data_IF_499741583008
#
_entry.id   IF_499741583008
#
_cell.length_a   1.000
_cell.length_b   1.000
_cell.length_c   1.000
_cell.angle_alpha   90.00
_cell.angle_beta   90.00
_cell.angle_gamma   90.00
#
_symmetry.space_group_name_H-M   'P 1'
#
loop_
_entity.id
_entity.type
_entity.pdbx_description
1 polymer ?
#
# COMPACT_ATOMS: atom_id res chain seq x y z
N UNK A 1 4.23 -75.31 5.40
CA UNK A 1 3.49 -76.27 6.52
C UNK A 1 2.22 -75.21 6.84
N UNK A 2 1.38 -76.04 6.36
CA UNK A 2 -0.20 -76.66 7.25
C UNK A 2 -1.04 -75.34 6.90
N UNK A 3 -1.79 -75.30 6.98
CA UNK A 3 -2.90 -76.89 6.07
C UNK A 3 -4.75 -76.15 5.82
N UNK A 4 -4.85 -77.00 4.92
CA UNK A 4 -6.32 -76.59 4.37
C UNK A 4 -7.34 -77.58 5.04
N UNK A 5 -8.58 -76.49 5.08
CA UNK A 5 -9.96 -77.25 5.83
C UNK A 5 -11.15 -76.82 4.94
N UNK A 6 -11.15 -77.30 3.84
CA UNK A 6 -12.82 -76.85 3.11
C UNK A 6 -13.57 -78.13 3.95
N UNK A 7 -14.60 -77.70 3.91
CA UNK A 7 -15.88 -78.59 4.29
C UNK A 7 -17.12 -78.49 3.50
N UNK A 8 -17.11 -79.25 2.52
CA UNK A 8 -17.96 -80.27 1.91
C UNK A 8 -19.09 -80.82 2.95
N UNK A 9 -20.25 -80.34 2.39
CA UNK A 9 -21.68 -81.14 2.97
C UNK A 9 -22.38 -82.18 1.61
N UNK A 10 -22.30 -83.35 2.10
CA UNK A 10 -23.06 -83.96 0.65
C UNK A 10 -24.47 -84.73 1.65
N UNK A 11 -24.99 -84.40 1.37
CA UNK A 11 -26.43 -84.99 1.69
C UNK A 11 -27.07 -86.39 0.43
N UNK A 12 -26.65 -87.43 0.83
CA UNK A 12 -27.12 -88.55 -0.09
C UNK A 12 -28.69 -88.78 0.05
N UNK A 13 -29.17 -89.06 -0.99
CA UNK A 13 -30.64 -89.89 -1.38
C UNK A 13 -30.37 -91.30 -1.06
N UNK A 14 -30.86 -92.23 -0.37
CA UNK A 14 -31.93 -93.09 -1.15
C UNK A 14 -33.21 -93.87 -0.75
N UNK A 15 -33.55 -94.13 -1.61
CA UNK A 15 -34.97 -95.33 -1.69
C UNK A 15 -36.27 -95.13 -1.16
N UNK A 16 -36.93 -96.14 -1.78
CA UNK A 16 -38.08 -95.95 -2.39
C UNK A 16 -39.24 -96.88 -1.78
N UNK A 17 -40.30 -96.12 -2.24
CA UNK A 17 -42.01 -96.73 -2.42
C UNK A 17 -42.13 -98.35 -1.21
N UNK A 18 -43.49 -98.72 -0.70
CA UNK A 18 -44.69 -98.91 -2.29
C UNK A 18 -45.46 -98.28 -2.15
N UNK A 19 -46.64 -98.68 -3.21
CA UNK A 19 -47.92 -98.33 -3.42
C UNK A 19 -49.22 -98.33 -2.96
N UNK A 20 -50.09 -97.49 -2.88
CA UNK A 20 -51.60 -97.70 -2.80
C UNK A 20 -52.53 -96.89 -3.88
N UNK A 21 -53.47 -97.69 -4.40
CA UNK A 21 -54.24 -97.65 -5.64
C UNK A 21 -55.58 -96.02 -5.16
N UNK A 22 -55.95 -95.43 -6.19
CA UNK A 22 -57.39 -95.48 -7.26
C UNK A 22 -57.62 -93.98 -7.07
N UNK A 23 -58.25 -93.13 -8.05
CA UNK A 23 -58.99 -93.82 -9.04
C UNK A 23 -58.76 -92.44 -10.05
N UNK A 24 -58.84 -92.62 -11.34
CA UNK A 24 -58.64 -92.07 -12.60
C UNK A 24 -60.08 -91.33 -12.51
N UNK A 25 -60.04 -89.85 -12.27
CA UNK A 25 -61.42 -89.51 -13.22
C UNK A 25 -60.90 -88.01 -13.85
N UNK A 26 -59.96 -88.07 -14.65
CA UNK A 26 -60.17 -86.76 -15.78
C UNK A 26 -61.46 -86.55 -16.35
N UNK A 27 -62.37 -85.55 -15.79
CA UNK A 27 -63.17 -85.26 -16.27
C UNK A 27 -62.60 -84.02 -17.28
N UNK A 28 -62.57 -84.35 -18.39
CA UNK A 28 -62.32 -83.50 -19.54
C UNK A 28 -62.95 -82.21 -19.52
N UNK A 29 -62.64 -81.09 -18.89
CA UNK A 29 -63.29 -79.79 -18.87
C UNK A 29 -63.42 -79.18 -20.51
N UNK A 30 -64.28 -79.35 -21.62
CA UNK A 30 -64.18 -78.82 -22.73
C UNK A 30 -62.87 -77.86 -22.94
N UNK A 31 -62.39 -77.46 -24.00
CA UNK A 31 -61.47 -76.90 -24.36
C UNK A 31 -61.73 -75.41 -24.31
N UNK A 32 -62.96 -75.15 -24.30
CA UNK A 32 -63.54 -73.35 -23.95
C UNK A 32 -63.36 -73.46 -22.81
N UNK A 33 -63.60 -73.71 -21.88
CA UNK A 33 -63.77 -73.48 -20.55
C UNK A 33 -62.49 -73.66 -19.57
N UNK A 34 -61.71 -74.30 -20.60
CA UNK A 34 -60.44 -74.26 -19.92
C UNK A 34 -59.43 -72.47 -20.25
N UNK A 35 -59.76 -72.15 -21.27
CA UNK A 35 -59.78 -70.78 -21.76
C UNK A 35 -59.97 -70.24 -20.98
N UNK A 36 -61.58 -70.29 -20.90
CA UNK A 36 -62.11 -69.40 -19.82
C UNK A 36 -61.71 -69.05 -18.48
N UNK A 37 -61.48 -70.30 -17.75
CA UNK A 37 -60.70 -70.41 -16.59
C UNK A 37 -59.39 -69.69 -16.68
N UNK A 38 -58.73 -69.95 -17.23
CA UNK A 38 -57.14 -69.28 -17.66
C UNK A 38 -57.75 -68.24 -17.76
N UNK A 39 -58.71 -67.47 -18.72
CA UNK A 39 -58.65 -65.77 -18.61
C UNK A 39 -59.32 -65.41 -17.14
N UNK A 40 -59.71 -65.94 -16.76
CA UNK A 40 -60.56 -65.69 -15.26
C UNK A 40 -59.72 -65.88 -14.16
N UNK A 41 -58.61 -66.68 -14.31
CA UNK A 41 -57.56 -66.38 -13.21
C UNK A 41 -56.42 -65.43 -13.41
N UNK A 42 -56.30 -65.12 -14.80
CA UNK A 42 -55.52 -64.18 -15.22
C UNK A 42 -56.27 -63.18 -14.69
N UNK A 43 -57.51 -62.28 -14.96
CA UNK A 43 -58.05 -61.50 -14.34
C UNK A 43 -58.10 -61.32 -12.68
N UNK A 44 -58.35 -62.55 -12.50
CA UNK A 44 -58.32 -62.34 -10.75
C UNK A 44 -56.86 -62.49 -10.05
N UNK A 45 -55.90 -62.94 -10.62
CA UNK A 45 -54.31 -62.25 -10.46
C UNK A 45 -53.95 -61.00 -10.60
N UNK A 46 -54.34 -60.31 -11.66
CA UNK A 46 -54.47 -59.47 -12.38
C UNK A 46 -55.14 -58.08 -10.98
N UNK A 47 -56.05 -58.43 -10.75
CA UNK A 47 -56.72 -57.69 -9.79
C UNK A 47 -55.84 -58.01 -8.37
N UNK A 48 -55.76 -59.07 -7.91
CA UNK A 48 -55.09 -59.02 -6.55
C UNK A 48 -53.93 -58.52 -6.43
N UNK A 49 -53.03 -58.68 -7.59
CA UNK A 49 -51.83 -57.71 -7.94
C UNK A 49 -51.97 -56.41 -7.97
N UNK A 50 -52.96 -55.28 -8.51
CA UNK A 50 -53.45 -54.23 -8.64
C UNK A 50 -53.98 -53.62 -7.06
N UNK A 51 -54.65 -54.52 -6.52
CA UNK A 51 -55.17 -54.32 -5.21
C UNK A 51 -54.07 -54.52 -3.81
N UNK A 52 -53.29 -55.37 -4.27
CA UNK A 52 -52.22 -55.50 -3.14
C UNK A 52 -50.71 -54.27 -3.84
N UNK A 53 -50.83 -54.17 -4.78
CA UNK A 53 -49.89 -52.64 -4.70
C UNK A 53 -50.87 -51.65 -4.28
N UNK A 54 -51.91 -51.29 -4.16
CA UNK A 54 -52.80 -49.94 -4.26
C UNK A 54 -52.94 -50.22 -2.19
N UNK A 55 -53.08 -51.15 -1.63
CA UNK A 55 -52.74 -51.58 -0.04
C UNK A 55 -51.54 -51.34 0.45
N UNK A 56 -50.72 -51.37 -0.71
CA UNK A 56 -49.03 -51.36 -0.39
C UNK A 56 -48.34 -50.01 -0.50
N UNK A 57 -49.19 -49.09 -1.32
CA UNK A 57 -48.42 -47.92 -1.85
C UNK A 57 -48.49 -47.21 -0.57
N UNK A 58 -49.59 -46.68 0.05
CA UNK A 58 -49.50 -45.61 1.25
C UNK A 58 -48.27 -46.40 2.38
N UNK A 59 -48.31 -47.41 2.38
CA UNK A 59 -46.83 -47.91 3.07
C UNK A 59 -45.43 -47.22 2.39
N UNK A 60 -45.50 -46.61 1.21
CA UNK A 60 -44.07 -46.43 0.66
C UNK A 60 -44.60 -45.17 0.66
N UNK A 61 -45.73 -44.19 1.53
CA UNK A 61 -45.43 -42.91 1.28
C UNK A 61 -44.00 -42.61 2.92
N UNK A 62 -42.63 -42.62 2.74
CA UNK A 62 -41.73 -42.86 3.98
C UNK A 62 -41.79 -41.70 4.22
N UNK A 63 -42.03 -40.58 5.26
CA UNK A 63 -41.85 -39.08 5.19
C UNK A 63 -40.67 -39.35 6.25
N UNK A 64 -39.63 -38.68 6.14
CA UNK A 64 -38.36 -38.48 7.10
C UNK A 64 -38.78 -36.98 7.71
N UNK A 65 -38.14 -36.78 8.98
CA UNK A 65 -38.28 -35.41 9.48
C UNK A 65 -37.01 -34.71 8.95
N UNK A 66 -36.96 -33.65 8.53
CA UNK A 66 -35.38 -32.83 7.78
C UNK A 66 -35.76 -31.82 8.54
N UNK A 67 -34.64 -31.38 8.23
CA UNK A 67 -34.19 -30.15 8.89
C UNK A 67 -34.27 -28.62 7.79
N UNK A 68 -35.19 -27.71 8.36
CA UNK A 68 -35.08 -26.45 7.26
C UNK A 68 -35.29 -25.02 8.17
N UNK A 69 -34.78 -23.85 7.05
CA UNK A 69 -34.64 -22.94 8.07
C UNK A 69 -35.79 -22.36 8.66
N UNK A 70 -35.77 -21.91 10.04
CA UNK A 70 -36.95 -21.52 10.61
C UNK A 70 -37.21 -20.20 10.00
N UNK A 71 -36.27 -19.53 9.47
CA UNK A 71 -36.91 -17.83 9.57
C UNK A 71 -35.85 -17.74 8.38
N UNK A 72 -35.90 -16.43 7.60
CA UNK A 72 -34.97 -16.07 6.60
C UNK A 72 -33.48 -15.96 7.34
N UNK A 73 -32.46 -16.01 6.40
CA UNK A 73 -30.91 -16.22 6.95
C UNK A 73 -30.34 -15.12 5.71
N UNK A 74 -29.50 -14.06 5.60
CA UNK A 74 -29.23 -13.27 4.87
C UNK A 74 -27.76 -14.32 4.51
N UNK A 75 -27.65 -13.93 3.63
CA UNK A 75 -25.81 -14.44 2.97
C UNK A 75 -24.61 -13.41 4.02
N UNK A 76 -24.11 -14.06 4.78
CA UNK A 76 -23.08 -13.22 5.43
C UNK A 76 -23.35 -13.76 7.23
N UNK A 77 -24.52 -13.91 7.02
CA UNK A 77 -25.20 -14.08 8.69
C UNK A 77 -24.88 -15.45 9.19
N UNK A 78 -24.29 -15.32 10.73
CA UNK A 78 -23.65 -16.16 11.82
C UNK A 78 -25.14 -17.29 11.81
N UNK A 79 -25.00 -18.55 12.38
CA UNK A 79 -25.73 -19.34 12.20
C UNK A 79 -26.12 -19.76 13.80
N UNK A 80 -27.57 -19.44 14.09
CA UNK A 80 -27.69 -20.07 15.76
C UNK A 80 -28.23 -21.57 15.60
N UNK A 81 -28.53 -21.71 16.87
CA UNK A 81 -29.40 -23.14 16.71
C UNK A 81 -31.32 -23.03 16.28
N UNK A 82 -31.49 -21.23 16.55
CA UNK A 82 -32.25 -20.98 16.57
C UNK A 82 -33.28 -20.95 15.55
N UNK A 83 -31.95 -20.95 14.14
CA UNK A 83 -32.51 -20.66 12.48
C UNK A 83 -32.86 -21.66 12.47
N UNK A 84 -32.81 -23.09 12.84
CA UNK A 84 -33.34 -24.00 12.13
C UNK A 84 -34.78 -24.68 13.13
N UNK A 85 -35.32 -24.93 11.82
CA UNK A 85 -36.67 -26.08 12.78
C UNK A 85 -36.82 -27.24 11.65
N UNK A 86 -37.94 -28.07 12.52
CA UNK A 86 -37.76 -29.72 11.34
C UNK A 86 -39.42 -29.15 10.69
N UNK A 87 -39.43 -29.88 9.68
CA UNK A 87 -40.97 -30.42 9.07
C UNK A 87 -40.67 -31.78 8.33
N UNK A 88 -41.58 -32.44 7.54
CA UNK A 88 -41.72 -33.85 7.13
C UNK A 88 -41.63 -33.67 5.37
N UNK A 89 -40.91 -34.48 5.15
CA UNK A 89 -40.64 -34.49 3.60
C UNK A 89 -40.55 -35.79 3.23
N UNK A 90 -41.07 -36.32 2.05
CA UNK A 90 -41.16 -37.34 1.02
C UNK A 90 -39.87 -38.23 0.60
N UNK A 91 -39.33 -38.73 1.85
CA UNK A 91 -37.96 -39.52 1.41
C UNK A 91 -37.57 -39.46 0.07
N UNK A 92 -38.65 -39.82 -1.32
CA UNK A 92 -37.45 -39.87 -2.33
C UNK A 92 -37.34 -38.45 -2.96
N UNK A 93 -37.27 -37.22 -2.07
CA UNK A 93 -37.14 -36.02 -3.29
C UNK A 93 -35.91 -35.49 -2.07
N UNK A 94 -35.51 -36.31 -1.67
CA UNK A 94 -34.62 -35.78 -0.97
C UNK A 94 -32.82 -36.10 -0.60
N UNK A 95 -31.72 -35.04 -1.84
CA UNK A 95 -30.87 -35.71 -2.15
C UNK A 95 -29.78 -35.91 -1.22
N UNK A 96 -29.71 -35.86 -0.16
CA UNK A 96 -28.59 -35.99 1.50
C UNK A 96 -29.97 -36.80 2.01
N UNK A 97 -28.98 -37.08 3.42
CA UNK A 97 -29.23 -38.12 4.56
C UNK A 97 -30.21 -36.99 5.56
N UNK A 98 -30.51 -38.08 6.30
CA UNK A 98 -31.77 -37.39 7.30
C UNK A 98 -31.21 -36.82 8.47
N UNK A 99 -31.26 -35.98 8.36
CA UNK A 99 -30.38 -35.04 10.02
C UNK A 99 -30.94 -35.25 11.62
N UNK A 100 -29.68 -35.74 11.74
CA UNK A 100 -29.64 -36.53 13.37
C UNK A 100 -30.16 -35.17 14.15
N UNK A 101 -31.24 -35.45 15.65
CA UNK A 101 -31.51 -34.49 16.01
C UNK A 101 -30.55 -33.45 16.65
N UNK A 102 -29.36 -33.93 16.63
CA UNK A 102 -28.02 -32.76 17.27
C UNK A 102 -27.81 -32.29 15.75
N UNK A 103 -28.05 -32.20 14.79
CA UNK A 103 -27.44 -31.50 12.98
C UNK A 103 -27.33 -29.65 13.69
N UNK A 104 -28.26 -29.23 14.20
CA UNK A 104 -28.28 -27.94 14.10
C UNK A 104 -27.33 -27.01 15.03
N UNK A 105 -26.70 -28.45 15.97
CA UNK A 105 -25.55 -27.85 16.63
C UNK A 105 -24.23 -28.04 16.12
N UNK A 106 -24.51 -29.03 14.69
CA UNK A 106 -23.04 -28.79 13.81
C UNK A 106 -22.83 -27.33 13.00
N UNK A 107 -23.93 -26.58 12.72
CA UNK A 107 -24.05 -25.31 12.27
C UNK A 107 -23.78 -24.28 12.99
N UNK A 108 -23.70 -24.47 14.51
CA UNK A 108 -23.88 -23.07 15.13
C UNK A 108 -22.44 -22.32 15.08
N UNK A 109 -22.47 -21.26 14.69
CA UNK A 109 -21.17 -20.59 14.66
C UNK A 109 -20.84 -20.74 12.97
N UNK A 110 -21.11 -21.65 12.15
CA UNK A 110 -21.17 -21.04 10.64
C UNK A 110 -22.03 -20.02 9.96
N UNK A 111 -21.01 -19.19 8.39
CA UNK A 111 -21.87 -18.77 7.86
C UNK A 111 -22.62 -18.98 6.92
N UNK A 112 -23.89 -18.34 6.98
CA UNK A 112 -24.24 -18.60 5.32
C UNK A 112 -23.86 -18.13 4.00
N UNK A 113 -23.60 -18.88 3.22
CA UNK A 113 -22.66 -18.57 1.50
C UNK A 113 -24.00 -17.88 0.75
N UNK A 114 -25.11 -17.95 1.06
CA UNK A 114 -26.06 -17.35 0.45
C UNK A 114 -27.33 -17.13 0.89
N UNK A 115 -28.39 -16.42 0.46
CA UNK A 115 -29.73 -15.83 1.47
C UNK A 115 -30.34 -16.98 0.90
N UNK A 116 -31.14 -17.55 2.39
CA UNK A 116 -32.20 -18.81 2.33
C UNK A 116 -33.32 -18.40 3.08
N UNK A 117 -34.20 -18.62 2.46
CA UNK A 117 -35.81 -18.11 2.67
C UNK A 117 -36.02 -19.13 4.09
N UNK A 118 -36.94 -19.02 4.57
CA UNK A 118 -38.09 -19.82 5.63
C UNK A 118 -38.71 -21.20 4.77
N UNK A 119 -38.73 -22.26 5.62
CA UNK A 119 -38.45 -23.40 5.37
C UNK A 119 -37.78 -23.86 4.15
N UNK A 120 -36.73 -23.35 3.79
CA UNK A 120 -35.81 -24.22 2.87
C UNK A 120 -35.20 -25.20 3.57
N UNK A 121 -35.12 -26.88 2.90
CA UNK A 121 -34.03 -27.57 2.76
C UNK A 121 -32.89 -26.90 3.15
N UNK A 122 -32.49 -27.77 4.42
CA UNK A 122 -30.62 -27.18 4.87
C UNK A 122 -30.03 -28.05 4.52
N UNK A 123 -28.83 -27.65 3.43
CA UNK A 123 -27.64 -28.33 3.59
C UNK A 123 -26.30 -28.38 3.55
N UNK A 124 -25.26 -28.95 4.38
CA UNK A 124 -24.22 -28.66 4.21
C UNK A 124 -23.16 -27.74 3.25
N UNK A 125 -23.61 -27.75 1.82
CA UNK A 125 -23.56 -26.56 1.26
C UNK A 125 -23.67 -25.38 1.12
N UNK A 126 -24.61 -24.86 2.51
CA UNK A 126 -25.04 -23.58 2.07
C UNK A 126 -24.40 -22.84 3.05
N UNK A 127 -23.69 -23.05 3.58
CA UNK A 127 -22.34 -22.51 4.95
C UNK A 127 -21.11 -22.98 4.87
N UNK A 128 -20.07 -22.54 5.89
CA UNK A 128 -18.95 -22.39 5.96
C UNK A 128 -18.21 -22.22 7.39
N UNK A 129 -17.18 -22.51 7.56
CA UNK A 129 -16.83 -21.55 8.41
C UNK A 129 -16.58 -20.31 8.96
N UNK A 130 -17.42 -19.74 10.35
CA UNK A 130 -17.20 -18.64 10.22
C UNK A 130 -15.34 -17.79 9.73
N UNK A 131 -14.20 -18.85 9.50
CA UNK A 131 -13.14 -18.58 9.53
C UNK A 131 -12.92 -18.26 8.01
N UNK A 132 -13.43 -19.29 7.34
CA UNK A 132 -13.28 -19.01 6.12
C UNK A 132 -14.30 -18.94 4.51
N UNK A 133 -15.06 -17.78 5.16
CA UNK A 133 -15.68 -16.43 4.52
C UNK A 133 -15.62 -15.08 5.48
N UNK A 134 -15.43 -14.10 4.65
CA UNK A 134 -15.14 -12.92 5.03
C UNK A 134 -16.61 -12.34 5.20
N UNK A 135 -16.68 -12.58 6.53
CA UNK A 135 -18.25 -12.34 7.52
C UNK A 135 -18.35 -10.44 7.25
N UNK A 136 -19.18 -9.58 6.06
CA UNK A 136 -19.60 -8.57 6.13
C UNK A 136 -18.57 -7.92 5.35
N UNK A 137 -18.63 -6.45 5.59
CA UNK A 137 -18.13 -5.31 4.69
C UNK A 137 -16.49 -5.29 4.60
N UNK A 138 -15.61 -6.22 4.51
CA UNK A 138 -14.45 -6.39 4.03
C UNK A 138 -14.70 -6.39 2.41
N UNK A 139 -13.59 -5.76 2.61
CA UNK A 139 -13.06 -4.99 1.74
C UNK A 139 -11.90 -5.78 0.59
N UNK A 140 -11.89 -6.02 -0.58
CA UNK A 140 -10.65 -6.65 -1.26
C UNK A 140 -10.05 -5.58 -1.19
N UNK A 141 -8.45 -5.53 -1.15
CA UNK A 141 -7.47 -4.99 -1.33
C UNK A 141 -6.32 -5.59 -2.30
N UNK A 142 -5.67 -5.04 -3.16
CA UNK A 142 -4.33 -5.88 -4.26
C UNK A 142 -2.90 -5.37 -3.85
N UNK A 143 -2.33 -5.55 -2.64
CA UNK A 143 -1.15 -4.91 -3.00
C UNK A 143 -0.04 -6.06 -3.99
N UNK A 144 0.60 -4.99 -4.70
CA UNK A 144 1.73 -5.55 -5.87
C UNK A 144 2.56 -5.11 -5.37
N UNK A 145 3.80 -6.56 -4.99
CA UNK A 145 5.04 -6.56 -4.37
C UNK A 145 6.30 -6.83 -5.36
N UNK A 146 7.21 -6.33 -5.46
CA UNK A 146 8.63 -6.37 -5.89
C UNK A 146 9.46 -7.53 -4.72
N UNK A 147 9.74 -8.28 -5.35
CA UNK A 147 10.43 -9.30 -5.24
C UNK A 147 12.20 -9.26 -4.82
N UNK A 148 12.30 -8.05 -5.59
CA UNK A 148 14.00 -7.67 -5.20
C UNK A 148 15.10 -8.01 -4.19
N UNK A 149 13.93 -7.47 -2.59
CA UNK A 149 14.94 -7.98 -1.96
C UNK A 149 14.69 -9.39 -1.22
N UNK A 150 13.52 -9.98 -1.93
CA UNK A 150 14.13 -11.36 -1.46
C UNK A 150 15.10 -12.53 -1.48
N UNK A 151 15.55 -13.07 -0.64
CA UNK A 151 16.54 -13.50 0.01
C UNK A 151 16.77 -14.95 -0.77
N UNK A 152 15.24 -15.51 -1.02
CA UNK A 152 14.50 -17.25 -1.33
C UNK A 152 13.46 -16.44 -1.63
N UNK A 153 12.78 -18.08 -2.30
CA UNK A 153 11.46 -17.99 -2.66
C UNK A 153 10.73 -17.87 -1.78
N UNK A 154 9.51 -16.17 -1.80
CA UNK A 154 8.25 -16.46 -1.17
C UNK A 154 7.27 -17.18 -1.12
N UNK A 155 6.38 -17.95 -0.36
CA UNK A 155 5.29 -18.48 -0.18
C UNK A 155 4.24 -17.82 0.57
N UNK A 156 2.99 -18.69 0.78
CA UNK A 156 1.63 -18.02 1.12
C UNK A 156 1.82 -18.53 2.09
N UNK A 157 1.82 -17.63 3.80
CA UNK A 157 2.09 -17.66 4.90
C UNK A 157 3.73 -17.41 5.49
N UNK A 158 4.23 -17.23 4.48
CA UNK A 158 5.84 -16.84 4.70
C UNK A 158 5.48 -14.93 5.74
N UNK A 159 6.17 -14.71 6.30
CA UNK A 159 6.56 -13.29 7.15
C UNK A 159 6.93 -12.78 6.42
N UNK A 160 6.88 -11.34 6.02
CA UNK A 160 8.09 -10.51 5.21
C UNK A 160 7.48 -9.10 5.91
N UNK A 161 8.96 -8.34 5.72
CA UNK A 161 8.65 -6.81 5.78
C UNK A 161 8.38 -6.31 4.35
N UNK A 162 7.32 -5.67 4.67
CA UNK A 162 6.77 -4.54 3.10
C UNK A 162 7.92 -3.41 3.83
N UNK A 163 8.54 -2.77 2.38
CA UNK A 163 9.49 -1.83 2.60
C UNK A 163 9.07 -0.88 1.22
N UNK A 164 9.00 0.52 1.20
CA UNK A 164 8.63 1.84 1.17
C UNK A 164 10.01 2.03 0.27
N UNK A 165 10.23 1.65 -1.37
CA UNK A 165 11.40 1.91 -1.99
C UNK A 165 12.04 3.26 -1.71
N UNK A 166 11.34 4.17 -1.14
CA UNK A 166 11.76 5.61 -1.56
C UNK A 166 11.22 6.06 -2.61
N UNK A 167 11.87 7.68 -2.84
CA UNK A 167 11.94 8.45 -4.17
C UNK A 167 13.53 8.68 -4.43
N UNK A 168 13.77 8.03 -5.88
CA UNK A 168 14.55 8.43 -6.57
C UNK A 168 15.38 9.86 -6.21
N UNK A 169 16.85 9.29 -5.64
CA UNK A 169 17.31 10.88 -6.37
C UNK A 169 17.16 11.98 -7.72
N UNK A 170 17.30 12.66 -7.84
CA UNK A 170 17.47 13.86 -9.02
C UNK A 170 18.32 15.20 -8.88
N UNK A 171 18.40 15.58 -9.68
CA UNK A 171 19.54 16.84 -9.46
C UNK A 171 19.05 17.57 -9.00
N UNK A 172 19.47 18.09 -7.42
CA UNK A 172 19.07 18.70 -6.33
C UNK A 172 18.47 18.63 -5.40
N UNK A 173 18.19 17.05 -5.40
CA UNK A 173 17.06 16.60 -4.20
C UNK A 173 17.63 15.34 -4.35
N UNK A 174 18.07 15.13 -2.99
CA UNK A 174 18.37 13.61 -2.79
C UNK A 174 17.29 12.32 -2.28
N UNK A 175 16.24 12.78 -2.91
CA UNK A 175 15.40 11.61 -2.86
C UNK A 175 14.08 11.57 -1.00
N UNK A 176 13.74 10.60 -1.21
CA UNK A 176 13.04 9.92 0.07
C UNK A 176 13.86 8.36 0.13
N UNK A 177 14.30 8.21 1.49
CA UNK A 177 14.54 7.43 1.87
C UNK A 177 14.10 5.84 1.63
N UNK A 178 14.40 4.61 1.64
CA UNK A 178 14.06 3.58 2.27
C UNK A 178 13.34 3.67 2.69
N UNK A 179 12.29 2.60 3.56
CA UNK A 179 11.86 2.66 5.02
C UNK A 179 11.08 1.59 5.17
N UNK A 180 11.27 0.53 6.25
CA UNK A 180 10.25 -0.13 6.73
C UNK A 180 8.83 0.36 6.83
N UNK A 181 7.61 -0.15 6.17
CA UNK A 181 6.61 0.20 6.22
C UNK A 181 5.64 -0.88 7.27
N UNK A 182 5.63 -2.31 7.03
CA UNK A 182 5.10 -2.87 7.60
C UNK A 182 5.71 -4.41 7.86
N UNK A 183 5.43 -4.96 8.92
CA UNK A 183 5.47 -6.64 8.97
C UNK A 183 4.11 -7.33 8.60
N UNK A 184 4.19 -7.98 7.83
CA UNK A 184 2.91 -9.03 7.21
C UNK A 184 3.16 -10.52 7.06
N UNK A 185 2.04 -11.10 7.04
CA UNK A 185 2.00 -12.54 6.55
C UNK A 185 1.48 -12.62 4.92
N UNK A 186 2.23 -13.26 4.18
CA UNK A 186 2.18 -13.05 2.67
C UNK A 186 0.30 -14.39 2.54
N UNK A 187 -0.64 -13.50 2.38
CA UNK A 187 -1.72 -13.90 2.45
C UNK A 187 -2.57 -13.80 0.62
N UNK A 188 -2.79 -15.06 0.52
CA UNK A 188 -3.67 -14.93 -1.43
C UNK A 188 -2.63 -14.54 -1.94
N UNK A 189 -1.22 -15.31 -1.62
CA UNK A 189 -0.21 -14.93 -2.49
C UNK A 189 -0.40 -15.23 -3.77
N UNK A 190 0.28 -14.69 -4.87
CA UNK A 190 0.42 -15.39 -6.30
C UNK A 190 1.83 -15.22 -6.59
N UNK A 191 2.38 -15.06 -6.52
CA UNK A 191 3.83 -14.52 -6.52
C UNK A 191 4.43 -13.62 -6.90
N UNK A 192 3.24 -12.22 -7.28
CA UNK A 192 3.62 -10.94 -7.82
C UNK A 192 2.31 -9.71 -6.84
N UNK A 193 1.76 -10.50 -6.47
CA UNK A 193 1.06 -9.53 -5.48
C UNK A 193 0.12 -10.14 -3.97
N UNK A 194 -0.46 -9.47 -2.79
CA UNK A 194 -1.07 -10.16 -2.11
C UNK A 194 -2.44 -9.74 -2.41
N UNK A 195 -3.64 -10.78 -1.90
CA UNK A 195 -5.23 -9.96 -1.76
C UNK A 195 -5.48 -9.98 -0.63
N UNK A 196 -5.76 -9.12 -0.33
CA UNK A 196 -6.24 -8.86 1.47
C UNK A 196 -7.76 -9.01 1.28
N UNK A 197 -8.65 -9.07 2.50
CA UNK A 197 -9.74 -9.13 3.34
C UNK A 197 -9.79 -8.63 4.07
N UNK A 198 -10.08 -6.68 3.84
CA UNK A 198 -9.73 -6.18 5.22
C UNK A 198 -11.17 -5.23 6.19
N UNK A 199 -11.14 -4.94 6.47
CA UNK A 199 -12.28 -4.27 7.17
C UNK A 199 -11.95 -2.38 6.70
N UNK A 200 -13.03 -1.90 6.00
CA UNK A 200 -12.97 -0.82 5.62
C UNK A 200 -12.24 0.34 5.80
N UNK A 201 -11.24 0.46 7.22
CA UNK A 201 -10.40 1.14 7.89
C UNK A 201 -9.15 0.97 7.78
N UNK A 202 -8.99 -0.58 7.68
CA UNK A 202 -7.46 -0.97 7.48
C UNK A 202 -7.41 -1.04 5.64
N UNK A 203 -8.47 -1.27 5.02
CA UNK A 203 -8.82 -0.83 3.55
C UNK A 203 -8.05 0.39 3.21
N UNK A 204 -8.76 1.20 3.68
CA UNK A 204 -8.23 2.98 3.70
C UNK A 204 -7.16 3.30 4.06
N UNK A 205 -6.42 2.42 5.41
CA UNK A 205 -5.11 2.50 6.12
C UNK A 205 -3.66 2.24 3.75
N UNK A 206 -4.58 0.83 3.43
CA UNK A 206 -4.07 0.49 2.49
C UNK A 206 -3.71 1.42 0.92
N UNK A 207 -4.93 1.68 0.72
CA UNK A 207 -5.03 2.86 -0.05
C UNK A 207 -4.10 3.95 -0.22
N UNK A 208 -4.19 4.51 1.23
CA UNK A 208 -3.38 5.91 1.89
C UNK A 208 -2.43 5.29 1.20
N UNK A 209 -1.11 4.24 1.85
CA UNK A 209 -0.14 3.53 2.17
C UNK A 209 0.63 3.94 0.46
N UNK A 210 -0.31 2.90 -0.04
CA UNK A 210 -0.01 2.73 -1.56
C UNK A 210 -0.20 4.51 -2.39
N UNK A 211 -0.89 4.54 -1.78
CA UNK A 211 -0.73 6.29 -2.55
C UNK A 211 0.45 6.58 -2.46
N UNK A 212 1.01 7.45 -0.69
CA UNK A 212 2.24 7.42 -0.10
C UNK A 212 3.20 7.36 -0.60
N UNK A 213 3.25 5.78 -1.03
CA UNK A 213 4.56 5.47 -1.78
C UNK A 213 4.91 5.66 -2.92
N UNK A 214 3.46 5.78 -3.89
CA UNK A 214 3.67 5.75 -4.78
C UNK A 214 4.09 4.81 -6.22
N UNK A 215 4.06 4.25 -5.93
CA UNK A 215 4.66 2.64 -6.10
C UNK A 215 4.65 1.54 -5.82
N UNK A 216 5.31 0.49 -6.07
CA UNK A 216 5.23 -0.83 -5.36
C UNK A 216 6.30 -1.37 -4.76
N UNK A 217 5.44 -1.79 -3.40
CA UNK A 217 5.74 -1.96 -2.04
C UNK A 217 6.73 -3.11 -2.81
N UNK A 218 8.21 -2.72 -1.66
CA UNK A 218 9.21 -4.29 -1.72
C UNK A 218 8.98 -4.98 -0.56
N UNK A 219 8.81 -6.37 -0.88
CA UNK A 219 9.24 -7.54 -0.05
C UNK A 219 10.64 -8.01 0.10
N UNK A 220 10.95 -8.08 1.26
CA UNK A 220 11.94 -8.98 1.98
C UNK A 220 11.73 -9.88 3.00
N UNK A 221 12.56 -11.30 3.02
CA UNK A 221 12.05 -12.28 3.55
C UNK A 221 12.63 -12.07 5.46
N UNK A 222 11.96 -12.70 6.20
CA UNK A 222 12.56 -12.96 7.74
C UNK A 222 13.16 -14.16 7.76
N UNK A 223 14.96 -14.26 7.84
CA UNK A 223 15.77 -15.03 8.08
C UNK A 223 14.62 -15.50 9.09
N UNK A 224 14.97 -17.61 9.12
CA UNK A 224 14.60 -17.99 10.68
C UNK A 224 14.84 -17.26 11.84
N UNK A 225 14.21 -17.46 12.66
CA UNK A 225 14.26 -16.78 14.02
C UNK A 225 14.90 -15.05 14.02
N UNK A 226 14.62 -14.32 12.84
CA UNK A 226 15.15 -13.20 13.29
C UNK A 226 13.63 -12.17 13.76
N UNK A 227 13.95 -11.57 14.63
CA UNK A 227 13.00 -10.53 15.00
C UNK A 227 12.79 -9.34 13.97
N UNK A 228 11.55 -9.25 13.67
CA UNK A 228 11.14 -8.60 12.72
C UNK A 228 11.42 -6.73 13.21
N UNK A 229 11.00 -6.52 14.47
CA UNK A 229 11.22 -5.24 14.95
C UNK A 229 12.41 -4.72 14.68
N UNK A 230 13.69 -5.49 15.51
CA UNK A 230 14.86 -5.46 15.52
C UNK A 230 15.30 -5.05 14.30
N UNK A 231 15.08 -6.51 13.23
CA UNK A 231 15.39 -6.05 11.82
C UNK A 231 14.69 -4.53 10.97
N UNK A 232 13.44 -4.52 11.37
CA UNK A 232 13.19 -3.14 10.78
C UNK A 232 13.91 -1.78 11.16
N UNK A 233 13.90 -1.81 12.52
CA UNK A 233 15.16 -0.39 13.27
C UNK A 233 16.28 -0.49 12.93
N UNK A 234 16.88 -1.83 12.65
CA UNK A 234 18.17 -1.61 11.78
C UNK A 234 18.78 -1.22 10.63
N UNK A 235 17.38 -1.95 9.64
CA UNK A 235 17.53 -1.53 8.06
C UNK A 235 16.89 0.22 7.81
N UNK A 236 16.20 0.77 8.83
CA UNK A 236 16.04 2.43 8.98
C UNK A 236 16.85 2.72 9.16
N UNK A 237 17.64 2.70 10.16
CA UNK A 237 19.01 3.64 10.79
C UNK A 237 19.81 3.25 9.35
N UNK A 238 19.81 2.18 8.99
CA UNK A 238 21.02 2.42 8.00
C UNK A 238 20.54 2.72 6.63
N UNK A 239 19.25 2.78 6.56
CA UNK A 239 18.64 3.77 5.50
C UNK A 239 18.42 5.55 5.35
N UNK A 240 18.45 5.67 6.53
CA UNK A 240 18.21 7.43 7.18
C UNK A 240 19.43 7.65 7.37
N UNK A 241 20.59 6.69 7.84
CA UNK A 241 22.26 7.04 7.89
C UNK A 241 22.74 7.36 5.86
N UNK A 242 22.67 6.14 4.98
CA UNK A 242 23.10 6.63 3.67
C UNK A 242 21.89 7.81 3.26
N UNK A 243 21.04 8.21 3.59
CA UNK A 243 20.21 8.86 2.57
C UNK A 243 20.69 10.56 3.71
N UNK A 244 20.91 10.67 4.90
CA UNK A 244 21.92 11.68 5.44
C UNK A 244 23.05 11.82 4.76
N UNK A 245 24.00 10.98 4.66
CA UNK A 245 24.99 10.98 3.98
C UNK A 245 24.73 11.73 2.68
N UNK A 246 23.92 11.07 1.80
CA UNK A 246 23.59 12.07 0.67
C UNK A 246 23.01 13.58 0.06
N UNK A 247 22.50 13.50 1.38
CA UNK A 247 21.67 15.21 1.25
C UNK A 247 23.27 16.10 1.43
N UNK A 248 23.55 15.54 2.64
CA UNK A 248 25.05 16.42 3.31
C UNK A 248 26.01 16.69 1.59
N UNK A 249 25.81 16.13 0.90
CA UNK A 249 26.70 15.71 -0.14
C UNK A 249 26.28 16.33 -1.47
N UNK A 250 24.95 15.98 -1.48
CA UNK A 250 23.72 17.19 -2.35
C UNK A 250 24.22 18.66 -2.14
N UNK A 251 23.78 18.85 -0.60
CA UNK A 251 24.33 20.37 -0.51
C UNK A 251 25.55 20.90 -0.17
N UNK A 252 26.93 19.92 -0.10
CA UNK A 252 28.14 20.53 -0.52
C UNK A 252 28.01 20.67 -1.54
N UNK A 253 27.83 19.82 -3.32
CA UNK A 253 27.73 19.95 -4.47
C UNK A 253 27.21 21.42 -4.69
N UNK A 254 25.77 21.85 -3.92
CA UNK A 254 25.08 22.80 -4.33
C UNK A 254 25.69 23.79 -4.12
N UNK A 255 26.41 23.96 -2.57
CA UNK A 255 27.39 25.21 -2.31
C UNK A 255 28.38 25.47 -3.25
N UNK A 256 29.09 24.55 -3.49
CA UNK A 256 30.23 24.33 -4.53
C UNK A 256 29.89 24.80 -6.09
N UNK A 257 28.47 24.46 -6.92
CA UNK A 257 27.97 25.27 -7.56
C UNK A 257 27.59 26.54 -7.65
N UNK A 258 27.19 26.66 -6.39
CA UNK A 258 26.63 28.38 -6.34
C UNK A 258 27.57 29.46 -6.10
N UNK A 259 29.02 28.40 -5.63
CA UNK A 259 30.35 29.26 -5.23
C UNK A 259 30.88 29.69 -7.35
N UNK A 260 30.13 28.90 -8.43
CA UNK A 260 30.23 29.36 -9.41
C UNK A 260 29.27 29.89 -10.12
N UNK A 261 28.83 31.11 -9.35
CA UNK A 261 27.37 31.92 -10.17
C UNK A 261 27.58 31.97 -11.62
N UNK A 262 26.97 31.20 -11.95
CA UNK A 262 27.47 30.63 -13.77
C UNK A 262 27.19 32.23 -14.44
N UNK A 263 28.38 32.38 -15.00
CA UNK A 263 27.39 33.71 -15.98
C UNK A 263 26.49 33.43 -16.82
N UNK A 264 25.62 34.51 -16.51
CA UNK A 264 24.23 34.38 -17.71
C UNK A 264 24.84 34.67 -19.23
N UNK A 265 24.28 33.79 -20.31
CA UNK A 265 24.92 33.90 -21.46
C UNK A 265 25.53 35.31 -22.53
N UNK A 266 26.51 35.64 -22.67
CA UNK A 266 26.44 37.49 -22.26
C UNK A 266 27.06 38.07 -21.37
N UNK A 267 27.17 37.48 -20.00
CA UNK A 267 27.90 38.29 -18.90
C UNK A 267 29.02 38.50 -18.85
N UNK A 268 29.87 39.31 -18.08
CA UNK A 268 31.20 39.19 -18.48
C UNK A 268 31.76 39.56 -16.71
N UNK A 269 32.49 38.37 -16.52
CA UNK A 269 33.15 38.39 -14.81
C UNK A 269 34.01 40.24 -14.75
N UNK A 270 33.64 40.61 -14.30
CA UNK A 270 34.35 41.64 -13.52
C UNK A 270 34.81 41.39 -11.94
N UNK A 271 36.28 41.71 -11.72
CA UNK A 271 36.52 41.77 -10.52
C UNK A 271 36.65 43.38 -10.16
N UNK A 272 36.26 43.91 -8.87
CA UNK A 272 36.14 45.46 -7.80
C UNK A 272 37.64 45.15 -6.80
N UNK A 273 38.33 45.16 -6.51
CA UNK A 273 39.21 45.50 -5.63
C UNK A 273 37.98 46.59 -4.73
N UNK A 274 38.11 46.10 -3.13
CA UNK A 274 37.11 46.95 -2.32
C UNK A 274 38.46 47.85 -0.87
N UNK A 275 38.03 49.04 -1.08
CA UNK A 275 38.84 49.76 0.17
C UNK A 275 38.07 49.00 1.58
N UNK A 276 38.32 48.09 2.30
CA UNK A 276 37.38 47.98 3.72
C UNK A 276 38.04 48.65 4.75
N UNK A 277 39.27 50.31 4.65
CA UNK A 277 39.06 50.72 5.59
C UNK A 277 38.18 51.56 6.67
N UNK A 278 36.96 51.59 6.09
CA UNK A 278 35.61 52.00 6.60
C UNK A 278 34.97 50.85 7.60
N UNK A 279 35.54 49.27 7.32
CA UNK A 279 34.45 48.17 8.42
C UNK A 279 35.74 48.00 9.09
N UNK A 280 36.42 48.70 10.53
CA UNK A 280 37.31 47.71 11.44
C UNK A 280 36.65 46.52 11.51
N UNK A 281 36.01 46.15 11.95
CA UNK A 281 35.15 45.15 11.62
C UNK A 281 35.44 43.47 10.71
N UNK A 282 35.67 44.59 9.95
CA UNK A 282 35.92 43.26 8.39
C UNK A 282 34.48 43.34 7.68
N UNK A 283 34.67 42.83 6.44
CA UNK A 283 33.42 42.55 5.66
C UNK A 283 33.37 41.05 5.68
N UNK A 284 32.43 40.37 5.10
CA UNK A 284 32.35 38.79 4.61
C UNK A 284 31.47 38.87 3.83
N UNK A 285 31.60 37.56 3.14
CA UNK A 285 30.70 37.10 2.01
C UNK A 285 28.88 37.36 2.67
N UNK A 286 27.97 38.06 1.77
CA UNK A 286 26.65 38.04 2.08
C UNK A 286 26.06 39.36 2.93
N UNK A 287 27.23 40.07 3.42
CA UNK A 287 27.43 41.45 3.69
C UNK A 287 26.33 42.41 3.09
N UNK A 288 25.74 43.48 3.39
CA UNK A 288 25.17 44.49 2.90
C UNK A 288 25.80 45.81 2.92
N UNK A 289 26.31 46.55 1.97
CA UNK A 289 27.18 47.34 1.82
C UNK A 289 26.54 48.55 1.45
N UNK A 290 27.49 49.47 1.74
CA UNK A 290 27.19 51.21 1.49
C UNK A 290 28.52 51.55 0.09
N UNK A 291 28.87 51.45 -0.52
CA UNK A 291 29.88 51.90 -1.57
C UNK A 291 29.86 52.83 -1.31
N UNK A 292 31.26 53.38 -1.38
CA UNK A 292 31.74 55.11 -1.18
C UNK A 292 32.86 55.33 -2.14
N UNK A 293 32.71 56.59 -2.60
CA UNK A 293 33.17 57.46 -3.28
C UNK A 293 34.41 58.30 -2.13
N UNK A 294 35.72 57.69 -1.90
CA UNK A 294 36.13 58.06 -0.90
C UNK A 294 37.02 59.88 -0.95
N UNK A 295 36.50 60.30 -2.00
CA UNK A 295 36.46 61.48 -2.50
C UNK A 295 37.79 61.94 -3.28
N UNK A 296 38.39 62.89 -3.32
CA UNK A 296 39.48 63.39 -3.47
C UNK A 296 39.75 64.71 -3.24
N UNK A 297 41.27 64.64 -2.32
CA UNK A 297 41.79 65.28 -1.41
C UNK A 297 42.10 66.85 -2.00
N UNK A 298 41.76 68.19 -1.22
CA UNK A 298 42.10 69.03 -1.52
C UNK A 298 43.48 69.58 -1.97
N UNK A 299 43.75 69.52 -3.41
CA UNK A 299 45.01 70.16 -3.94
C UNK A 299 45.03 71.24 -4.23
N UNK A 300 46.34 72.00 -4.49
CA UNK A 300 46.51 73.92 -4.12
C UNK A 300 45.83 74.17 -5.29
N UNK A 301 44.75 74.89 -5.57
CA UNK A 301 43.65 75.44 -5.94
C UNK A 301 42.87 74.39 -6.82
N UNK A 302 42.57 73.73 -5.97
CA UNK A 302 41.31 72.27 -6.02
C UNK A 302 40.58 72.05 -4.95
N UNK A 303 39.70 72.65 -4.85
CA UNK A 303 38.90 72.41 -3.31
C UNK A 303 38.60 70.67 -2.96
N UNK A 304 38.87 69.63 -4.15
CA UNK A 304 38.90 68.42 -4.30
C UNK A 304 37.26 67.97 -4.21
N UNK A 305 37.02 66.62 -3.96
CA UNK A 305 35.22 66.34 -3.43
C UNK A 305 34.72 65.85 -2.45
N UNK A 306 34.41 66.12 -1.82
CA UNK A 306 33.84 64.98 -0.31
C UNK A 306 33.48 63.60 -1.02
N UNK A 307 33.48 62.86 0.18
CA UNK A 307 32.80 61.68 0.04
C UNK A 307 31.56 61.48 -0.10
N UNK A 308 31.53 60.41 -0.79
CA UNK A 308 29.29 60.25 -1.21
C UNK A 308 29.43 58.65 -1.55
N UNK A 309 28.21 58.37 -1.27
CA UNK A 309 27.32 57.26 -1.03
C UNK A 309 27.21 56.95 -2.37
N UNK A 310 28.16 56.03 -3.22
CA UNK A 310 27.55 55.71 -5.25
C UNK A 310 26.21 54.63 -5.19
N UNK A 311 25.97 53.90 -4.23
CA UNK A 311 25.44 52.93 -4.33
C UNK A 311 25.43 52.03 -2.55
N UNK A 312 24.80 50.82 -3.00
CA UNK A 312 24.43 49.79 -2.10
C UNK A 312 24.55 48.40 -2.57
N UNK A 313 25.43 47.43 -2.12
CA UNK A 313 25.69 46.26 -2.59
C UNK A 313 25.38 45.27 -1.49
N UNK A 314 25.07 44.06 -1.88
CA UNK A 314 25.36 43.02 -1.37
C UNK A 314 26.85 42.20 -2.25
N UNK A 315 27.67 41.81 -1.11
CA UNK A 315 28.89 40.93 -1.53
C UNK A 315 28.67 39.76 -1.89
N UNK A 316 28.19 38.93 -2.68
CA UNK A 316 27.75 37.76 -3.18
C UNK A 316 29.12 36.68 -3.35
N UNK A 317 30.04 37.51 -3.82
CA UNK A 317 31.79 36.51 -4.06
C UNK A 317 32.88 37.69 -3.70
N UNK A 318 32.65 37.95 -2.42
CA UNK A 318 33.56 38.91 -1.99
C UNK A 318 35.05 37.64 -0.81
N UNK A 319 36.16 38.25 -1.53
CA UNK A 319 36.96 37.61 -1.21
C UNK A 319 38.33 38.17 -1.10
N UNK A 320 39.25 38.18 0.28
CA UNK A 320 40.29 38.84 0.20
C UNK A 320 40.61 40.31 -0.44
N UNK A 321 39.54 41.41 0.01
CA UNK A 321 39.30 43.33 -0.55
C UNK A 321 38.95 42.69 -1.74
N UNK A 322 38.45 41.84 -2.39
CA UNK A 322 38.76 41.56 -3.87
C UNK A 322 36.47 41.60 -4.20
N UNK A 323 36.01 42.06 -4.79
CA UNK A 323 34.36 41.81 -5.02
C UNK A 323 34.41 40.96 -6.42
N UNK A 324 33.60 39.76 -6.47
CA UNK A 324 33.69 39.36 -7.74
C UNK A 324 32.02 39.33 -8.50
N UNK A 325 31.80 39.35 -9.21
CA UNK A 325 30.92 39.52 -10.19
C UNK A 325 30.58 39.55 -11.73
N UNK A 326 29.08 39.01 -12.12
CA UNK A 326 28.98 38.95 -13.22
C UNK A 326 28.35 40.01 -13.83
N UNK A 327 28.35 40.41 -14.68
CA UNK A 327 27.56 41.86 -15.51
C UNK A 327 27.51 42.16 -16.94
N UNK A 328 26.54 42.77 -17.17
CA UNK A 328 25.79 42.67 -18.88
C UNK A 328 27.28 43.44 -19.23
N UNK A 329 27.64 43.65 -20.53
CA UNK A 329 29.11 44.63 -20.80
C UNK A 329 28.56 46.39 -20.43
N UNK A 330 27.35 46.55 -20.64
CA UNK A 330 27.40 48.08 -20.22
C UNK A 330 27.63 48.24 -19.19
N UNK A 331 27.17 47.67 -17.61
CA UNK A 331 27.80 47.51 -16.72
C UNK A 331 29.09 47.08 -15.99
N UNK A 332 28.96 45.91 -16.54
CA UNK A 332 30.92 45.22 -16.95
C UNK A 332 31.67 46.85 -16.83
N UNK A 333 31.53 47.44 -18.17
CA UNK A 333 32.20 48.28 -18.37
C UNK A 333 32.45 49.41 -17.56
N UNK A 334 30.92 50.20 -16.50
CA UNK A 334 31.15 50.47 -15.57
C UNK A 334 31.91 50.20 -14.09
N UNK A 335 31.38 49.04 -13.82
CA UNK A 335 32.72 48.50 -12.57
C UNK A 335 33.91 48.55 -13.22
N UNK A 336 34.01 48.25 -14.40
CA UNK A 336 35.99 47.81 -14.08
C UNK A 336 36.42 49.75 -13.98
N UNK A 337 35.77 50.54 -14.98
CA UNK A 337 36.27 51.86 -15.10
C UNK A 337 35.78 52.79 -13.82
N UNK A 338 35.03 51.50 -12.46
CA UNK A 338 34.67 52.63 -11.13
C UNK A 338 36.10 53.28 -10.35
N UNK A 339 37.06 52.49 -9.99
CA UNK A 339 38.23 52.57 -9.56
C UNK A 339 38.77 54.14 -10.10
N UNK A 340 39.39 53.91 -11.61
CA UNK A 340 40.08 54.88 -12.35
C UNK A 340 39.10 56.31 -12.16
N UNK A 341 37.98 55.81 -12.24
CA UNK A 341 36.54 57.25 -12.41
C UNK A 341 36.74 57.84 -10.93
N UNK A 342 37.42 57.13 -9.78
CA UNK A 342 37.43 57.66 -8.44
C UNK A 342 38.66 57.99 -7.96
N UNK A 343 39.13 57.48 -8.88
CA UNK A 343 40.98 57.99 -8.36
C UNK A 343 41.53 56.40 -7.29
N UNK A 344 40.90 56.00 -6.81
CA UNK A 344 41.11 55.00 -5.71
C UNK A 344 39.95 54.07 -6.10
N UNK A 345 40.05 52.82 -5.40
CA UNK A 345 39.40 51.67 -4.74
C UNK A 345 38.08 52.21 -4.01
N UNK A 346 36.76 51.67 -4.56
CA UNK A 346 35.49 52.18 -3.99
C UNK A 346 35.83 51.81 -2.14
N UNK A 347 35.11 52.33 -1.32
CA UNK A 347 35.21 52.08 -0.09
C UNK A 347 34.17 51.09 0.31
N UNK A 348 34.46 50.69 1.24
CA UNK A 348 32.94 49.68 1.76
C UNK A 348 32.75 50.21 3.35
N UNK A 349 31.32 50.21 3.79
CA UNK A 349 31.05 50.50 4.80
C UNK A 349 29.30 49.60 5.32
N UNK A 350 30.07 48.51 5.88
CA UNK A 350 29.17 47.29 6.33
C UNK A 350 27.26 48.35 7.21
N UNK A 351 26.32 47.30 6.30
CA UNK A 351 25.27 48.13 7.07
C UNK A 351 24.47 47.18 8.30
N UNK A 352 24.07 47.19 9.18
CA UNK A 352 23.52 46.41 9.94
C UNK A 352 22.07 45.91 9.45
N UNK A 353 21.71 44.90 9.29
CA UNK A 353 20.22 44.21 8.97
C UNK A 353 19.30 45.03 10.26
N UNK A 354 18.27 45.37 9.58
CA UNK A 354 17.49 46.33 9.68
C UNK A 354 17.57 47.88 9.79
N UNK A 355 17.98 48.44 9.43
CA UNK A 355 18.86 49.70 9.22
C UNK A 355 18.08 50.01 7.68
N UNK A 356 17.45 51.28 8.11
CA UNK A 356 17.22 52.11 6.90
C UNK A 356 18.06 52.96 6.15
N UNK A 357 18.48 52.00 4.94
CA UNK A 357 19.99 52.71 3.82
C UNK A 357 19.44 53.49 3.09
N UNK A 358 18.05 53.94 3.00
CA UNK A 358 18.23 55.49 2.20
C UNK A 358 17.96 56.51 3.42
N UNK A 359 17.73 56.59 4.36
CA UNK A 359 18.01 57.79 5.61
C UNK A 359 19.23 58.21 6.11
N UNK A 360 20.01 56.49 6.28
CA UNK A 360 21.92 56.49 6.16
C UNK A 360 22.26 57.26 5.09
N UNK A 361 22.07 56.85 4.15
CA UNK A 361 22.57 57.36 2.87
C UNK A 361 22.46 58.76 2.80
N UNK A 362 20.63 59.25 3.01
CA UNK A 362 20.94 60.48 3.15
C UNK A 362 22.15 61.62 3.99
N UNK A 363 21.76 60.98 5.53
CA UNK A 363 22.87 61.00 6.67
C UNK A 363 23.74 61.41 6.47
N UNK A 364 24.62 60.23 6.03
CA UNK A 364 26.43 60.33 5.08
C UNK A 364 26.57 60.90 4.33
N UNK A 365 26.02 61.56 3.40
CA UNK A 365 25.73 62.93 2.33
C UNK A 365 25.96 63.46 2.74
N UNK A 366 24.94 63.87 3.70
CA UNK A 366 24.58 65.51 4.33
C UNK A 366 25.96 66.29 5.36
N UNK A 367 26.15 65.14 6.13
CA UNK A 367 27.00 65.29 6.66
C UNK A 367 28.99 65.07 6.03
N UNK A 368 29.21 64.91 5.47
CA UNK A 368 30.46 64.83 4.55
C UNK A 368 30.25 66.05 3.85
N UNK A 369 29.20 66.38 3.26
CA UNK A 369 29.31 67.95 1.79
C UNK A 369 29.35 69.07 3.55
N UNK A 370 28.65 68.90 4.38
CA UNK A 370 28.88 70.22 5.47
C UNK A 370 30.32 69.88 5.80
N UNK A 371 30.91 68.93 6.25
CA UNK A 371 32.48 68.95 6.83
C UNK A 371 33.43 69.39 5.64
N UNK A 372 32.98 69.49 4.21
CA UNK A 372 33.81 69.52 2.94
C UNK A 372 33.70 70.71 3.02
N UNK A 373 32.31 71.75 2.99
CA UNK A 373 31.95 73.18 3.00
C UNK A 373 33.02 73.94 4.52
N UNK A 374 33.08 73.28 5.44
CA UNK A 374 33.83 73.81 6.42
C UNK A 374 35.10 73.77 6.34
N UNK A 375 35.42 72.51 5.93
CA UNK A 375 37.26 72.47 5.58
C UNK A 375 37.29 73.94 4.47
N UNK A 376 36.18 73.71 3.36
CA UNK A 376 36.78 74.50 2.17
C UNK A 376 36.50 76.29 2.99
N UNK A 377 35.82 76.28 3.95
CA UNK A 377 36.42 78.17 4.33
C UNK A 377 37.19 78.43 5.26
N UNK A 378 37.43 77.11 5.79
CA UNK A 378 38.80 77.17 7.15
C UNK A 378 40.38 77.50 5.66
N UNK A 379 40.08 76.92 4.36
CA UNK A 379 41.20 77.43 3.69
C UNK A 379 41.37 78.57 2.86
N UNK A 380 40.10 79.30 2.63
CA UNK A 380 40.36 80.41 2.35
C UNK A 380 40.36 82.04 3.14
N UNK A 381 40.82 81.56 4.79
CA UNK A 381 40.54 82.37 5.58
C UNK A 381 42.21 82.60 6.24
#
# INVERSE_FOLDING_TARGET
>A
MTESVVREVKFDKPSSAPAAAAPDRQRQMRRGTKRMLFVLLGVLVLAVSVAGFYFTSDVFDERARVMVASRPIAAGETLSFTDFGYDEAVVGSIPHLPWTADAPYRFEGMVALVTIPAGTLVRDDMFVAAETVPVGVELETVVPLDLSLATGTLFEGDTVLLIDPGAEPVEGDPGRPRRVVRETELTNFDGTQMQLFVSPEEWAQWESLLAEVGGTLMAMDLGIGADAGETARRLDSVWLGQWSEAVEEADRAAVEAAGTAAAAPGDLEVVVPLDTSLSPSGVVEGDTVLLIDPGAEPLAGDPGRPRTVIGTLRLENYSNGQMRMFAPPEEWLYWQSLPDVLGAAPQVLPVTEGTDVNDTVARLNALWRSAWQEAQTATAS
#
